data_IF_855960815540
#
_entry.id   IF_855960815540
#
_cell.length_a   1.000
_cell.length_b   1.000
_cell.length_c   1.000
_cell.angle_alpha   90.00
_cell.angle_beta   90.00
_cell.angle_gamma   90.00
#
_symmetry.space_group_name_H-M   'P 1'
#
loop_
_entity.id
_entity.type
_entity.pdbx_description
1 polymer ?
#
# COMPACT_ATOMS: atom_id res chain seq x y z
N UNK A 1 2.34 21.61 -11.42
CA UNK A 1 2.12 21.79 -12.70
C UNK A 1 0.40 21.39 -12.98
N UNK A 2 -0.30 22.51 -13.70
CA UNK A 2 -1.46 22.20 -13.65
C UNK A 2 -1.69 20.71 -15.13
N UNK A 3 -2.69 20.34 -13.77
CA UNK A 3 -3.05 18.81 -13.97
C UNK A 3 -1.57 17.53 -13.58
N UNK A 4 -1.42 17.59 -12.87
CA UNK A 4 -0.25 16.54 -12.56
C UNK A 4 -0.76 14.65 -12.97
N UNK A 5 -0.05 14.24 -13.55
CA UNK A 5 -0.44 12.72 -13.69
C UNK A 5 0.30 11.98 -12.76
N UNK A 6 -1.26 11.09 -11.65
CA UNK A 6 -0.32 10.85 -10.85
C UNK A 6 -1.04 8.94 -10.47
N UNK A 7 -0.08 8.46 -10.30
CA UNK A 7 -0.53 6.82 -10.54
C UNK A 7 -1.15 6.47 -8.50
N UNK A 8 -2.41 6.11 -8.06
CA UNK A 8 -2.75 5.14 -7.13
C UNK A 8 -2.11 4.02 -7.41
N UNK A 9 -1.61 3.31 -6.80
CA UNK A 9 -1.00 1.82 -6.79
C UNK A 9 -1.69 0.64 -6.02
N UNK A 10 -2.31 0.05 -6.20
CA UNK A 10 -3.02 -0.70 -5.79
C UNK A 10 -4.62 -0.65 -4.72
N UNK A 11 -5.06 0.30 -5.41
CA UNK A 11 -6.01 1.56 -5.35
C UNK A 11 -7.45 0.83 -4.65
N UNK A 12 -7.03 -0.77 -5.18
CA UNK A 12 -8.35 -1.14 -4.47
C UNK A 12 -9.64 -1.03 -5.58
N UNK A 13 -10.82 -0.28 -4.66
CA UNK A 13 -12.13 0.55 -5.40
C UNK A 13 -11.99 1.81 -5.69
N UNK A 14 -10.62 2.59 -5.55
CA UNK A 14 -9.91 3.62 -6.15
C UNK A 14 -10.95 4.68 -5.23
N UNK A 15 -10.46 4.70 -4.16
CA UNK A 15 -11.10 5.52 -3.28
C UNK A 15 -10.50 6.87 -2.94
N UNK A 16 -8.86 6.27 -2.77
CA UNK A 16 -7.85 7.36 -3.20
C UNK A 16 -7.73 7.94 -4.45
N UNK A 17 -7.43 7.25 -5.29
CA UNK A 17 -7.50 8.19 -6.86
C UNK A 17 -8.94 8.90 -7.01
N UNK A 18 -9.92 8.95 -6.57
CA UNK A 18 -11.54 9.14 -6.90
C UNK A 18 -11.07 10.46 -6.30
N UNK A 19 -10.36 10.58 -4.92
CA UNK A 19 -10.16 11.89 -4.37
C UNK A 19 -9.25 12.68 -4.88
N UNK A 20 -7.90 11.81 -5.31
CA UNK A 20 -7.05 12.82 -5.86
C UNK A 20 -7.91 13.46 -7.43
N UNK A 21 -8.64 12.73 -8.37
CA UNK A 21 -8.96 13.10 -9.10
C UNK A 21 -10.23 14.72 -9.01
N UNK A 22 -10.83 14.62 -7.90
CA UNK A 22 -11.71 15.60 -7.52
C UNK A 22 -11.11 16.57 -7.39
N UNK A 23 -9.58 16.42 -6.52
CA UNK A 23 -8.78 17.65 -6.73
C UNK A 23 -7.99 18.40 -7.49
N UNK A 24 -8.78 17.97 -8.85
CA UNK A 24 -7.90 18.14 -10.26
C UNK A 24 -6.25 17.44 -10.96
N UNK A 25 -6.65 16.49 -10.58
CA UNK A 25 -5.19 15.45 -11.03
C UNK A 25 -5.63 14.50 -12.21
N UNK A 26 -4.59 14.40 -13.21
CA UNK A 26 -4.79 13.42 -14.01
C UNK A 26 -4.89 12.17 -13.23
N UNK A 27 -5.49 11.22 -13.37
CA UNK A 27 -5.36 10.17 -12.03
C UNK A 27 -5.49 8.49 -13.02
N UNK A 28 -4.66 7.82 -12.36
CA UNK A 28 -4.84 6.29 -12.32
C UNK A 28 -4.72 5.83 -11.55
N UNK A 29 -5.53 5.09 -11.53
CA UNK A 29 -5.59 3.62 -10.18
C UNK A 29 -5.15 2.32 -11.00
N UNK A 30 -4.82 1.96 -10.34
CA UNK A 30 -4.33 0.40 -10.52
C UNK A 30 -3.93 -0.62 -9.02
N UNK A 31 -4.85 -1.72 -9.77
CA UNK A 31 -4.40 -3.07 -8.46
C UNK A 31 -4.85 -4.47 -9.41
N UNK A 32 -4.41 -5.57 -8.75
CA UNK A 32 -3.95 -6.61 -9.16
C UNK A 32 -5.51 -7.27 -9.41
N UNK A 33 -6.47 -6.98 -8.62
CA UNK A 33 -7.96 -7.67 -7.89
C UNK A 33 -8.68 -6.49 -9.23
N UNK A 34 -9.31 -7.93 -10.38
CA UNK A 34 -10.28 -7.57 -11.35
C UNK A 34 -11.27 -6.64 -10.86
N UNK A 35 -12.06 -7.59 -9.44
CA UNK A 35 -13.21 -7.35 -8.88
C UNK A 35 -13.24 -5.47 -8.41
N UNK A 36 -12.26 -5.17 -7.62
CA UNK A 36 -12.24 -4.04 -7.06
C UNK A 36 -11.75 -2.99 -8.22
N UNK A 37 -11.56 -3.27 -9.69
CA UNK A 37 -10.97 -2.27 -10.46
C UNK A 37 -12.56 -2.39 -11.34
N UNK A 38 -13.40 -3.51 -11.07
CA UNK A 38 -14.84 -3.29 -12.15
C UNK A 38 -15.02 -2.71 -11.08
N UNK A 39 -15.45 -2.41 -9.73
CA UNK A 39 -16.40 -1.31 -9.12
C UNK A 39 -15.80 -0.35 -9.10
N UNK A 40 -14.55 0.53 -9.55
CA UNK A 40 -13.59 1.54 -9.64
C UNK A 40 -13.75 1.71 -10.67
N UNK A 41 -14.01 1.03 -11.58
CA UNK A 41 -14.66 1.51 -12.77
C UNK A 41 -15.54 2.63 -13.34
N UNK A 42 -16.87 2.30 -12.50
CA UNK A 42 -17.83 2.66 -12.15
C UNK A 42 -17.75 4.65 -11.98
N UNK A 43 -16.86 4.72 -11.47
CA UNK A 43 -15.80 6.13 -11.25
C UNK A 43 -15.31 7.16 -12.18
N UNK A 44 -14.87 5.93 -13.36
CA UNK A 44 -14.27 6.44 -14.09
C UNK A 44 -15.00 7.99 -15.28
N UNK A 45 -14.00 8.99 -15.64
CA UNK A 45 -14.06 10.04 -16.20
C UNK A 45 -13.06 10.39 -17.11
N UNK A 46 -12.65 11.49 -17.57
CA UNK A 46 -12.26 11.88 -18.71
C UNK A 46 -10.42 11.85 -18.09
N UNK A 47 -10.37 12.35 -17.23
CA UNK A 47 -8.90 12.16 -16.09
C UNK A 47 -8.81 11.81 -14.74
N UNK A 48 -9.46 10.42 -14.86
CA UNK A 48 -9.76 8.95 -13.84
C UNK A 48 -9.92 8.26 -14.49
N UNK A 49 -8.61 7.13 -14.71
CA UNK A 49 -9.16 5.67 -15.51
C UNK A 49 -8.69 5.00 -13.95
N UNK A 50 -8.64 3.41 -14.50
CA UNK A 50 -8.88 2.36 -13.51
C UNK A 50 -8.49 1.11 -14.38
N UNK A 51 -7.20 0.22 -13.94
CA UNK A 51 -7.19 -0.99 -14.57
C UNK A 51 -6.03 -1.97 -14.12
N UNK A 52 -6.38 -3.01 -14.11
CA UNK A 52 -5.31 -4.13 -13.59
C UNK A 52 -4.49 -4.42 -13.76
N UNK A 53 -3.71 -4.19 -13.05
CA UNK A 53 -2.15 -4.10 -13.18
C UNK A 53 -1.42 -4.92 -12.41
N UNK A 54 -0.31 -5.63 -12.27
CA UNK A 54 0.61 -5.64 -10.90
C UNK A 54 1.76 -5.13 -10.51
N UNK A 55 1.96 -4.82 -9.79
CA UNK A 55 2.79 -3.55 -9.39
C UNK A 55 4.39 -4.15 -9.29
N UNK A 56 4.49 -4.87 -10.19
CA UNK A 56 6.03 -5.48 -10.17
C UNK A 56 6.32 -5.09 -11.84
N UNK A 57 5.10 -4.89 -12.59
CA UNK A 57 5.32 -4.27 -13.65
C UNK A 57 5.57 -2.89 -13.71
N UNK A 58 6.43 -2.29 -14.39
CA UNK A 58 6.16 -0.66 -15.00
C UNK A 58 5.47 -0.29 -16.06
N UNK A 59 5.15 0.83 -15.52
CA UNK A 59 4.21 1.36 -16.62
C UNK A 59 4.54 2.27 -17.42
N UNK A 60 4.24 1.78 -19.26
CA UNK A 60 4.53 2.40 -20.35
C UNK A 60 4.27 4.38 -20.05
N UNK A 61 3.33 4.67 -19.29
CA UNK A 61 3.36 6.15 -19.18
C UNK A 61 4.23 6.59 -17.44
N UNK A 62 4.83 7.46 -17.92
CA UNK A 62 5.32 8.07 -16.77
C UNK A 62 4.61 9.56 -15.62
N UNK A 63 4.86 9.02 -14.37
CA UNK A 63 4.00 10.05 -13.37
C UNK A 63 4.30 10.62 -12.67
N UNK A 64 4.09 12.00 -12.64
CA UNK A 64 4.76 13.06 -11.65
C UNK A 64 4.65 12.44 -10.17
N UNK A 65 3.63 11.49 -9.68
CA UNK A 65 3.61 11.30 -8.18
C UNK A 65 2.45 9.55 -8.59
N UNK A 66 4.11 9.30 -7.58
CA UNK A 66 2.87 7.74 -7.50
C UNK A 66 2.46 7.41 -5.89
N UNK A 67 1.60 6.97 -5.48
CA UNK A 67 1.15 6.60 -4.47
C UNK A 67 0.66 4.90 -3.81
N UNK A 68 1.52 4.18 -2.98
CA UNK A 68 1.25 2.88 -2.52
C UNK A 68 0.73 3.29 -0.81
N UNK A 69 -0.11 3.66 -0.48
CA UNK A 69 -0.86 3.58 0.70
C UNK A 69 -1.66 2.51 1.05
N UNK A 70 -1.69 2.60 3.07
CA UNK A 70 -2.07 1.61 3.52
C UNK A 70 -1.60 0.20 3.92
N UNK A 71 -0.27 0.17 3.73
CA UNK A 71 0.37 -1.31 4.06
C UNK A 71 -0.11 -2.18 3.01
N UNK A 72 -0.23 -1.88 1.30
CA UNK A 72 -0.28 -2.22 -0.08
C UNK A 72 1.15 -3.12 -0.35
N UNK A 73 1.93 -3.10 0.07
CA UNK A 73 3.79 -3.59 -0.03
C UNK A 73 4.15 -4.82 1.02
N UNK A 74 4.81 -5.87 0.23
CA UNK A 74 4.91 -6.47 1.36
C UNK A 74 4.32 -7.80 1.59
N UNK A 75 3.77 -7.98 0.44
CA UNK A 75 2.61 -9.22 0.15
C UNK A 75 3.05 -10.34 -0.47
N UNK A 76 4.39 -10.40 -1.03
CA UNK A 76 5.07 -11.19 -1.98
C UNK A 76 5.13 -12.35 -1.19
N UNK A 77 5.49 -13.85 -2.06
CA UNK A 77 6.20 -14.60 -1.64
C UNK A 77 7.47 -14.24 -1.05
N UNK A 78 8.25 -14.00 -2.44
CA UNK A 78 9.45 -13.98 -3.32
C UNK A 78 9.88 -12.14 -2.13
N UNK A 79 11.15 -12.42 -1.98
CA UNK A 79 12.06 -11.03 -1.27
C UNK A 79 12.15 -9.91 -2.66
N UNK A 80 12.65 -11.05 -3.10
CA UNK A 80 12.78 -9.86 -4.67
C UNK A 80 11.82 -9.22 -5.65
N UNK A 81 10.67 -9.76 -5.10
CA UNK A 81 9.29 -9.11 -5.92
C UNK A 81 9.00 -7.75 -5.13
N UNK A 82 9.77 -7.27 -3.81
CA UNK A 82 9.32 -5.95 -3.37
C UNK A 82 11.00 -5.20 -3.88
N UNK A 83 11.75 -5.83 -4.78
CA UNK A 83 12.99 -4.74 -4.96
C UNK A 83 12.84 -4.55 -6.33
N UNK A 84 11.94 -6.03 -6.92
CA UNK A 84 11.42 -5.67 -8.27
C UNK A 84 10.01 -3.92 -8.55
N UNK A 85 9.68 -4.45 -7.57
CA UNK A 85 8.22 -3.19 -7.35
C UNK A 85 8.90 -2.05 -7.55
N UNK A 86 9.76 -1.69 -6.02
CA UNK A 86 10.74 -0.40 -6.79
C UNK A 86 11.17 0.17 -7.25
N UNK A 87 11.87 -1.03 -8.19
CA UNK A 87 12.72 -0.89 -9.87
C UNK A 87 11.57 -0.32 -10.34
N UNK A 88 10.17 -0.83 -10.76
CA UNK A 88 9.04 -0.56 -11.36
C UNK A 88 8.41 0.61 -11.06
N UNK A 89 8.32 1.14 -9.65
CA UNK A 89 7.92 2.51 -9.67
C UNK A 89 8.61 3.13 -10.13
N UNK A 90 10.00 3.81 -10.06
CA UNK A 90 10.98 4.44 -10.03
C UNK A 90 11.34 4.36 -11.85
N UNK A 91 10.92 3.34 -12.37
CA UNK A 91 10.61 3.56 -13.74
C UNK A 91 10.22 4.11 -14.51
N UNK A 92 8.81 3.76 -13.23
CA UNK A 92 7.47 5.03 -13.75
C UNK A 92 7.41 6.34 -13.56
N UNK A 93 8.48 6.67 -12.97
CA UNK A 93 8.42 8.11 -12.18
C UNK A 93 8.67 9.10 -13.62
N UNK A 94 8.21 10.27 -13.90
CA UNK A 94 8.93 11.39 -14.41
C UNK A 94 10.38 11.44 -13.59
N UNK A 95 11.14 12.25 -14.62
CA UNK A 95 12.34 13.16 -14.38
C UNK A 95 12.27 13.82 -12.61
N UNK A 96 11.48 14.30 -12.50
CA UNK A 96 10.76 15.18 -11.11
C UNK A 96 10.23 14.71 -10.50
N UNK A 97 9.76 13.20 -10.76
CA UNK A 97 8.36 12.80 -9.93
C UNK A 97 8.85 12.03 -8.62
N UNK A 98 8.01 11.88 -7.59
CA UNK A 98 8.66 11.19 -6.73
C UNK A 98 7.63 10.13 -6.19
N UNK A 99 7.67 9.01 -5.29
CA UNK A 99 6.58 7.80 -5.05
C UNK A 99 6.62 8.04 -3.25
N UNK A 100 5.69 7.66 -2.94
CA UNK A 100 5.10 7.72 -1.57
C UNK A 100 4.80 6.03 -1.23
N UNK A 101 5.82 5.39 -0.42
CA UNK A 101 4.85 4.22 0.27
C UNK A 101 4.30 4.59 1.85
N UNK A 102 3.32 4.45 1.97
CA UNK A 102 3.17 4.31 3.30
C UNK A 102 2.54 3.11 3.81
N UNK A 103 3.41 2.53 4.93
CA UNK A 103 3.85 1.41 5.39
C UNK A 103 3.25 1.33 6.44
N UNK A 104 3.07 0.06 7.27
CA UNK A 104 2.53 0.31 8.86
C UNK A 104 4.16 0.29 9.83
N UNK A 105 4.97 0.75 10.54
CA UNK A 105 5.61 0.82 11.13
C UNK A 105 5.69 -0.66 12.24
N UNK A 106 6.60 -1.65 11.58
CA UNK A 106 6.62 -2.90 12.10
C UNK A 106 6.77 -3.00 14.01
N UNK A 107 8.16 -2.32 13.93
CA UNK A 107 8.29 -2.57 15.34
C UNK A 107 7.07 -1.77 16.63
N UNK A 108 6.13 -0.96 15.87
CA UNK A 108 5.64 -0.81 16.76
C UNK A 108 4.04 -1.55 16.96
N UNK A 109 3.92 -2.09 15.64
CA UNK A 109 2.50 -3.21 15.23
C UNK A 109 3.26 -4.27 16.17
N UNK A 110 4.73 -4.64 16.39
CA UNK A 110 5.13 -6.08 17.02
C UNK A 110 4.95 -5.82 18.55
N UNK A 111 5.37 -4.81 18.95
CA UNK A 111 5.44 -4.49 20.03
C UNK A 111 4.37 -4.16 20.55
N UNK A 112 2.98 -3.60 20.26
CA UNK A 112 1.61 -3.88 20.22
C UNK A 112 0.27 -4.63 20.18
N UNK A 113 0.61 -5.31 19.09
CA UNK A 113 0.38 -6.68 19.14
C UNK A 113 -0.38 -7.22 19.86
N UNK A 114 -2.08 -7.42 19.68
CA UNK A 114 -2.94 -8.04 20.14
C UNK A 114 -3.06 -8.85 19.73
N UNK A 115 -3.26 -9.89 20.40
CA UNK A 115 -2.74 -11.44 20.10
C UNK A 115 -4.11 -12.19 19.47
N UNK A 116 -5.23 -11.92 20.26
CA UNK A 116 -6.72 -12.15 19.55
C UNK A 116 -7.75 -10.88 19.81
N UNK A 117 -8.87 -11.07 19.47
CA UNK A 117 -9.53 -9.98 19.56
C UNK A 117 -11.12 -10.37 19.22
N UNK A 118 -11.56 -10.26 19.19
CA UNK A 118 -13.30 -10.22 18.57
C UNK A 118 -13.79 -8.25 18.34
N UNK A 119 -14.59 -8.34 17.51
CA UNK A 119 -14.95 -6.96 16.61
C UNK A 119 -16.30 -7.25 16.24
N UNK A 120 -17.72 -6.53 16.44
CA UNK A 120 -18.72 -6.86 16.07
C UNK A 120 -18.91 -5.62 14.67
N UNK A 121 -19.27 -6.11 13.72
CA UNK A 121 -19.30 -4.89 12.51
C UNK A 121 -21.33 -5.49 11.82
N UNK A 122 -22.24 -4.82 12.04
CA UNK A 122 -23.39 -4.64 11.29
C UNK A 122 -23.94 -5.89 11.83
N UNK A 123 -23.77 -6.46 13.32
CA UNK A 123 -24.04 -7.87 13.70
C UNK A 123 -23.52 -9.04 13.76
N UNK A 124 -22.50 -8.75 12.74
CA UNK A 124 -21.09 -9.94 12.56
C UNK A 124 -20.19 -10.05 13.44
N UNK A 125 -19.79 -11.22 14.17
CA UNK A 125 -18.63 -11.06 15.10
C UNK A 125 -17.39 -11.69 14.14
N UNK A 126 -16.29 -10.68 14.12
CA UNK A 126 -15.49 -11.26 13.31
C UNK A 126 -14.27 -11.53 14.38
N UNK A 127 -13.67 -12.63 14.43
CA UNK A 127 -12.85 -13.14 15.48
C UNK A 127 -11.25 -13.50 14.52
N UNK A 128 -10.57 -12.69 15.39
CA UNK A 128 -9.07 -11.80 14.87
C UNK A 128 -8.36 -12.27 15.66
N UNK A 129 -7.50 -12.93 14.82
CA UNK A 129 -5.83 -13.42 15.61
C UNK A 129 -4.82 -12.97 14.77
N UNK A 130 -3.91 -12.73 15.73
CA UNK A 130 -2.54 -11.90 14.80
C UNK A 130 -1.10 -12.69 15.66
N UNK A 131 -0.45 -13.25 14.83
CA UNK A 131 0.96 -13.22 15.30
C UNK A 131 2.42 -13.27 14.80
N UNK A 132 3.19 -12.81 14.98
CA UNK A 132 4.30 -13.21 14.57
C UNK A 132 5.36 -14.31 13.84
N UNK A 133 5.45 -14.60 12.52
CA UNK A 133 6.28 -16.11 12.10
C UNK A 133 6.91 -15.78 10.91
N UNK A 134 8.28 -16.31 11.24
CA UNK A 134 9.00 -16.06 9.56
C UNK A 134 9.81 -15.35 9.41
N UNK A 135 9.94 -13.77 10.19
CA UNK A 135 9.93 -12.50 9.61
C UNK A 135 8.08 -11.68 9.11
N UNK A 136 6.89 -12.49 8.87
CA UNK A 136 6.21 -11.93 8.63
C UNK A 136 4.72 -11.92 9.78
N UNK A 137 4.03 -10.87 9.43
CA UNK A 137 2.85 -10.75 10.51
C UNK A 137 1.75 -10.83 9.53
N UNK A 138 1.62 -11.84 10.52
CA UNK A 138 -0.16 -12.76 10.12
C UNK A 138 -1.54 -12.38 10.83
N UNK A 139 -2.47 -12.06 10.18
CA UNK A 139 -3.65 -12.01 10.82
C UNK A 139 -4.97 -12.94 9.87
N UNK A 140 -5.60 -13.51 10.55
CA UNK A 140 -6.53 -14.24 10.62
C UNK A 140 -7.89 -13.76 11.24
N UNK A 141 -8.55 -14.41 10.18
CA UNK A 141 -10.07 -13.57 10.60
C UNK A 141 -11.23 -14.63 10.33
N UNK A 142 -11.60 -15.08 11.21
CA UNK A 142 -13.02 -15.82 10.91
C UNK A 142 -14.41 -15.26 11.35
N UNK A 143 -14.91 -15.02 10.79
CA UNK A 143 -16.28 -14.90 10.71
C UNK A 143 -17.59 -15.83 10.13
N UNK A 144 -18.76 -15.43 10.85
CA UNK A 144 -20.24 -16.43 9.89
C UNK A 144 -21.34 -15.28 9.76
N UNK A 145 -21.77 -15.40 8.15
CA UNK A 145 -22.60 -14.49 7.72
C UNK A 145 -23.95 -15.71 7.41
N UNK A 146 -25.02 -15.63 7.35
CA UNK A 146 -25.86 -16.01 6.80
C UNK A 146 -25.95 -17.51 6.83
N UNK A 147 -25.36 -18.31 7.83
CA UNK A 147 -24.39 -19.70 8.46
C UNK A 147 -23.83 -20.29 7.67
N UNK A 148 -22.99 -19.41 6.32
CA UNK A 148 -21.82 -19.51 5.82
C UNK A 148 -20.19 -19.14 6.38
N UNK A 149 -19.41 -20.23 7.02
CA UNK A 149 -18.34 -20.10 7.46
C UNK A 149 -17.25 -18.99 6.40
N UNK A 150 -16.51 -17.79 7.37
CA UNK A 150 -15.50 -17.17 6.16
C UNK A 150 -14.01 -17.46 7.04
N UNK A 151 -13.22 -17.49 6.28
CA UNK A 151 -11.82 -17.22 6.53
C UNK A 151 -10.88 -16.72 5.88
N UNK A 152 -10.31 -15.71 6.29
CA UNK A 152 -9.16 -15.29 5.53
C UNK A 152 -7.87 -14.88 6.75
N UNK A 153 -6.76 -14.72 5.66
CA UNK A 153 -5.31 -14.74 6.06
C UNK A 153 -4.67 -13.86 5.39
N UNK A 154 -4.32 -12.71 6.09
CA UNK A 154 -3.35 -11.85 5.52
C UNK A 154 -1.82 -12.20 6.04
N UNK A 155 -1.23 -11.96 5.07
CA UNK A 155 -0.05 -12.39 4.91
C UNK A 155 1.41 -11.10 4.68
N UNK A 156 1.85 -10.42 5.48
CA UNK A 156 2.52 -8.78 5.26
C UNK A 156 4.14 -9.40 5.70
N UNK A 157 5.07 -8.76 4.85
CA UNK A 157 6.48 -9.66 5.76
C UNK A 157 6.48 -7.80 6.43
N UNK A 158 7.59 -8.05 7.31
CA UNK A 158 7.79 -7.35 8.71
C UNK A 158 8.88 -6.33 8.55
N UNK A 159 8.95 -5.58 6.92
CA UNK A 159 9.49 -4.79 6.83
C UNK A 159 10.09 -3.89 7.30
N UNK A 160 11.43 -3.53 8.08
CA UNK A 160 11.80 -2.23 8.98
C UNK A 160 12.34 -1.12 7.44
N UNK A 161 12.71 -0.13 8.21
CA UNK A 161 13.16 1.25 7.69
C UNK A 161 14.78 1.05 6.83
N UNK A 162 15.22 0.35 7.70
CA UNK A 162 16.14 -0.27 7.24
C UNK A 162 16.61 -1.59 6.09
N UNK A 163 15.20 -2.70 5.94
CA UNK A 163 14.60 -3.53 4.71
C UNK A 163 14.59 -2.32 3.59
N UNK A 164 13.87 -0.98 3.54
CA UNK A 164 13.70 -0.62 2.56
C UNK A 164 14.83 0.30 2.19
N UNK A 165 16.07 0.71 3.06
CA UNK A 165 16.92 1.43 2.98
C UNK A 165 17.82 1.00 1.81
N UNK A 166 17.79 -0.40 1.94
CA UNK A 166 18.81 -1.51 1.37
C UNK A 166 18.13 -1.88 0.29
N UNK A 167 16.86 -1.87 -0.17
CA UNK A 167 16.24 -2.29 -1.63
C UNK A 167 15.99 -1.14 -2.22
N UNK A 168 15.69 0.10 -1.50
CA UNK A 168 16.15 1.45 -2.43
C UNK A 168 18.01 1.28 -2.51
N UNK A 169 18.69 1.46 -1.96
CA UNK A 169 20.12 1.37 -1.98
C UNK A 169 20.56 0.72 -3.90
N UNK A 170 20.37 -0.70 -3.83
CA UNK A 170 20.38 -1.75 -4.41
C UNK A 170 19.40 -1.32 -6.01
N UNK A 171 17.81 -0.31 -5.93
CA UNK A 171 17.30 0.12 -6.84
C UNK A 171 18.25 1.53 -7.44
N UNK A 172 18.86 1.72 -6.72
CA UNK A 172 19.55 3.35 -6.66
C UNK A 172 18.39 4.29 -6.78
N UNK A 173 17.31 4.07 -5.44
CA UNK A 173 16.39 5.09 -5.36
C UNK A 173 16.82 6.01 -4.10
N UNK A 174 16.81 7.08 -4.44
CA UNK A 174 16.91 8.29 -3.23
C UNK A 174 15.98 9.12 -2.63
N UNK A 175 16.04 8.28 -1.00
CA UNK A 175 14.71 8.49 -0.06
C UNK A 175 14.96 9.83 0.27
N UNK A 176 14.12 10.72 -0.19
CA UNK A 176 14.07 12.07 0.32
C UNK A 176 13.47 12.37 2.04
N UNK A 177 12.52 12.14 2.02
CA UNK A 177 11.91 12.51 3.32
C UNK A 177 11.29 11.03 4.26
N UNK A 178 11.34 11.34 5.17
CA UNK A 178 10.50 9.79 6.34
C UNK A 178 9.64 10.73 7.44
N UNK A 179 8.51 10.38 7.17
CA UNK A 179 7.34 10.50 8.33
C UNK A 179 6.72 9.20 9.20
N UNK A 180 6.37 9.50 10.11
CA UNK A 180 5.99 8.81 11.04
C UNK A 180 4.43 8.26 11.68
N UNK A 181 3.20 9.88 10.78
CA UNK A 181 2.50 9.53 10.67
C UNK A 181 1.65 10.45 10.16
N UNK A 182 0.15 10.97 9.42
CA UNK A 182 -0.59 10.97 8.32
C UNK A 182 -0.24 13.03 8.91
N UNK A 183 0.01 13.35 9.94
CA UNK A 183 0.41 14.55 9.86
C UNK A 183 1.90 15.19 10.07
N UNK A 184 2.74 14.21 8.96
CA UNK A 184 3.67 14.20 8.96
C UNK A 184 4.73 15.04 9.77
N UNK A 185 4.63 14.09 11.50
CA UNK A 185 5.63 14.28 11.77
C UNK A 185 6.71 13.35 11.54
N UNK A 186 8.06 13.52 12.05
CA UNK A 186 9.21 13.10 12.10
C UNK A 186 8.95 11.47 12.33
N UNK A 187 9.58 10.31 11.82
CA UNK A 187 10.01 9.09 11.92
C UNK A 187 10.42 8.84 13.13
N UNK A 188 10.01 8.25 14.27
CA UNK A 188 10.72 7.28 15.29
C UNK A 188 10.42 6.00 15.44
N UNK A 189 11.43 5.31 15.48
CA UNK A 189 11.58 3.52 14.97
C UNK A 189 10.63 2.52 15.81
N UNK A 190 10.46 3.38 17.45
CA UNK A 190 9.64 2.83 18.35
C UNK A 190 7.99 3.35 18.99
N UNK A 191 7.63 4.44 18.36
CA UNK A 191 6.75 5.76 18.73
C UNK A 191 5.67 5.53 17.39
N UNK A 192 6.51 6.00 16.22
CA UNK A 192 5.72 6.06 15.26
C UNK A 192 4.36 4.89 14.85
N UNK A 193 3.34 5.33 14.56
CA UNK A 193 2.18 4.68 13.93
C UNK A 193 2.48 3.86 12.41
N UNK A 194 3.26 5.40 11.64
CA UNK A 194 3.44 4.73 10.31
C UNK A 194 4.73 4.85 10.39
N UNK A 195 5.12 4.18 8.88
CA UNK A 195 6.47 4.54 8.25
C UNK A 195 6.32 5.18 6.71
N UNK A 196 5.99 5.96 6.25
CA UNK A 196 5.57 7.05 5.32
C UNK A 196 6.95 7.41 4.62
N UNK A 197 7.23 7.17 3.14
CA UNK A 197 8.64 7.06 2.62
C UNK A 197 8.24 7.68 1.65
N UNK A 198 9.25 9.12 0.87
CA UNK A 198 9.22 9.54 -0.47
C UNK A 198 9.99 9.42 -0.91
N UNK A 199 10.18 9.27 -1.89
CA UNK A 199 11.63 8.95 -2.48
C UNK A 199 11.64 9.12 -4.00
N UNK A 200 12.32 8.87 -4.72
CA UNK A 200 12.69 9.57 -6.11
C UNK A 200 13.87 8.31 -6.94
#
# INVERSE_FOLDING_TARGET
PEKAKVLDLCCGKGRHAIYLNQLGFDVIGADLSENSIAEAKRNQNENLHFQVHDMRERFEDKFDAIFNLFTSFGYFENDEDNLTTLKAMKESLTEHGFAVIDFMNVNQVINNLVPEEVKTVDGIDFHIKRYVKDGHIFKEIDFEDQGEKFHFTEKVKALTLKDFEEMMEEAGIYLLDIFGDYKLKKFHKTESERLIMIFK
#
